data_IF_103642187366
#
_entry.id   IF_103642187366
#
_cell.length_a   1.000
_cell.length_b   1.000
_cell.length_c   1.000
_cell.angle_alpha   90.00
_cell.angle_beta   90.00
_cell.angle_gamma   90.00
#
_symmetry.space_group_name_H-M   'P 1'
#
loop_
_entity.id
_entity.type
_entity.pdbx_description
1 polymer ?
#
# COMPACT_ATOMS: atom_id res chain seq x y z
N UNK A 1 -6.88 4.94 -17.70
CA UNK A 1 -7.47 5.61 -19.16
C UNK A 1 -6.54 6.61 -19.61
N UNK A 2 -6.35 8.32 -19.44
CA UNK A 2 -5.58 9.14 -20.08
C UNK A 2 -4.15 8.71 -20.23
N UNK A 3 -3.30 8.13 -19.99
CA UNK A 3 -2.37 7.64 -19.96
C UNK A 3 -2.05 6.45 -20.95
N UNK A 4 -3.16 5.82 -21.60
CA UNK A 4 -2.75 4.91 -21.80
C UNK A 4 -2.77 4.88 -23.60
N UNK A 5 -2.92 5.93 -24.16
CA UNK A 5 -2.20 6.01 -25.19
C UNK A 5 -0.81 6.05 -25.53
N UNK A 6 -0.63 7.27 -24.45
CA UNK A 6 1.50 6.76 -24.53
C UNK A 6 1.88 6.06 -24.35
N UNK A 7 1.13 5.04 -23.00
CA UNK A 7 2.29 4.08 -22.39
C UNK A 7 1.81 3.13 -23.71
N UNK A 8 0.76 2.57 -24.29
CA UNK A 8 0.87 2.10 -25.68
C UNK A 8 1.57 2.41 -27.14
N UNK A 9 2.54 3.16 -26.86
CA UNK A 9 3.16 3.46 -27.70
C UNK A 9 4.79 3.20 -27.56
N UNK A 10 4.94 2.58 -26.49
CA UNK A 10 6.33 1.58 -25.74
C UNK A 10 6.37 0.10 -26.65
N UNK A 11 6.68 -0.34 -26.02
CA UNK A 11 6.85 -2.24 -26.10
C UNK A 11 5.71 -2.78 -25.72
N UNK A 12 4.75 -2.00 -24.37
CA UNK A 12 3.86 -2.40 -23.48
C UNK A 12 2.54 -2.56 -24.85
N UNK A 13 1.43 -3.22 -24.28
CA UNK A 13 -0.21 -3.22 -24.83
C UNK A 13 -0.95 -3.25 -23.71
N UNK A 14 -1.34 -2.34 -22.95
CA UNK A 14 -2.08 -2.69 -22.00
C UNK A 14 -3.76 -1.91 -22.26
N UNK A 15 -4.23 -2.57 -21.40
CA UNK A 15 -6.01 -1.88 -21.23
C UNK A 15 -5.75 -1.16 -20.09
N UNK A 16 -6.80 -0.01 -20.18
CA UNK A 16 -7.38 0.00 -18.74
C UNK A 16 -8.61 -0.83 -18.42
N UNK A 17 -8.52 -1.60 -17.32
CA UNK A 17 -9.26 -2.64 -16.86
C UNK A 17 -9.95 -2.15 -15.62
N UNK A 18 -11.36 -2.48 -15.56
CA UNK A 18 -12.20 -2.60 -14.59
C UNK A 18 -12.85 -3.73 -14.51
N UNK A 19 -12.90 -3.88 -12.53
CA UNK A 19 -13.48 -5.19 -12.28
C UNK A 19 -14.61 -5.81 -11.79
N UNK A 20 -15.57 -6.40 -12.29
CA UNK A 20 -17.00 -6.09 -11.13
C UNK A 20 -16.87 -7.62 -10.38
N UNK A 21 -16.72 -7.46 -8.66
CA UNK A 21 -16.66 -8.45 -8.16
C UNK A 21 -18.11 -8.31 -7.32
N UNK A 22 -18.52 -9.63 -7.10
CA UNK A 22 -20.14 -9.72 -6.34
C UNK A 22 -19.79 -10.82 -4.91
N UNK A 23 -20.12 -9.79 -3.28
CA UNK A 23 -19.93 -10.59 -2.74
C UNK A 23 -21.01 -11.64 -1.84
N UNK A 24 -20.20 -12.94 -1.81
CA UNK A 24 -21.63 -13.93 -1.77
C UNK A 24 -22.48 -14.00 -0.71
N UNK A 25 -23.18 -14.87 -0.40
CA UNK A 25 -23.63 -14.82 0.80
C UNK A 25 -22.60 -15.90 1.74
N UNK A 26 -21.45 -16.26 0.88
CA UNK A 26 -20.58 -17.37 2.07
C UNK A 26 -19.85 -16.07 2.58
N UNK A 27 -19.65 -14.87 2.42
CA UNK A 27 -18.85 -14.02 2.79
C UNK A 27 -17.42 -13.72 1.56
N UNK A 28 -17.18 -14.66 0.54
CA UNK A 28 -16.31 -14.59 -0.54
C UNK A 28 -16.40 -13.41 -1.44
N UNK A 29 -15.30 -12.64 -2.43
CA UNK A 29 -15.58 -12.06 -3.20
C UNK A 29 -15.37 -12.71 -4.88
N UNK A 30 -16.26 -12.83 -5.30
CA UNK A 30 -16.35 -13.29 -6.94
C UNK A 30 -16.33 -12.57 -8.15
N UNK A 31 -15.06 -12.81 -9.09
CA UNK A 31 -15.10 -11.72 -10.18
C UNK A 31 -16.56 -12.31 -10.86
N UNK A 32 -17.50 -11.29 -11.56
CA UNK A 32 -18.55 -11.22 -12.24
C UNK A 32 -17.83 -10.99 -13.75
N UNK A 33 -17.49 -9.71 -14.07
CA UNK A 33 -16.73 -9.20 -15.78
C UNK A 33 -15.67 -8.65 -15.28
N UNK A 34 -14.75 -8.41 -16.29
CA UNK A 34 -13.52 -7.45 -16.69
C UNK A 34 -13.91 -6.78 -17.92
N UNK A 35 -14.01 -5.49 -17.60
CA UNK A 35 -13.86 -4.37 -19.03
C UNK A 35 -12.58 -4.26 -19.29
N UNK A 36 -12.37 -4.32 -20.46
CA UNK A 36 -10.66 -3.72 -20.94
C UNK A 36 -11.03 -2.73 -22.26
N UNK A 37 -10.42 -1.61 -21.67
CA UNK A 37 -10.96 -0.61 -22.75
C UNK A 37 -9.97 0.12 -22.96
N UNK A 38 -9.76 0.52 -24.30
CA UNK A 38 -8.31 1.15 -25.25
C UNK A 38 -8.83 2.67 -25.46
N UNK A 39 -8.34 4.01 -25.59
CA UNK A 39 -8.71 5.11 -25.77
C UNK A 39 -9.20 4.74 -27.30
N UNK A 40 -10.21 5.70 -27.74
CA UNK A 40 -10.93 5.66 -29.02
C UNK A 40 -9.95 5.97 -30.46
N UNK A 41 -9.64 4.86 -30.84
CA UNK A 41 -8.56 5.26 -32.33
C UNK A 41 -8.63 6.90 -32.91
N UNK A 42 -9.56 7.47 -33.42
CA UNK A 42 -9.80 8.38 -33.71
C UNK A 42 -9.70 9.93 -32.52
N UNK A 43 -9.23 9.48 -31.40
CA UNK A 43 -8.54 10.76 -30.33
C UNK A 43 -9.79 10.63 -29.05
N UNK A 44 -8.79 10.93 -27.81
CA UNK A 44 -9.64 11.06 -26.67
C UNK A 44 -10.93 11.57 -26.38
N UNK A 45 -10.99 12.51 -27.11
CA UNK A 45 -12.10 13.44 -26.99
C UNK A 45 -13.58 12.55 -27.82
N UNK A 46 -13.33 11.31 -28.19
CA UNK A 46 -14.25 10.39 -28.86
C UNK A 46 -14.19 9.26 -27.42
N UNK A 47 -13.85 9.51 -26.26
CA UNK A 47 -14.07 8.65 -25.19
C UNK A 47 -12.91 7.17 -25.44
N UNK A 48 -13.88 6.31 -24.74
CA UNK A 48 -12.96 4.48 -25.28
C UNK A 48 -13.53 3.90 -25.97
N UNK A 49 -13.07 3.10 -26.51
CA UNK A 49 -14.22 1.41 -26.92
C UNK A 49 -13.45 0.45 -25.66
N UNK A 50 -14.17 -0.36 -25.07
CA UNK A 50 -14.59 -1.62 -24.18
C UNK A 50 -15.05 -2.44 -25.08
N UNK A 51 -14.11 -3.44 -24.52
CA UNK A 51 -14.84 -4.94 -24.91
C UNK A 51 -15.18 -5.48 -23.06
N UNK A 52 -15.91 -6.49 -23.03
CA UNK A 52 -16.33 -6.87 -21.41
C UNK A 52 -16.17 -8.54 -21.40
N UNK A 53 -15.35 -9.02 -20.71
CA UNK A 53 -15.12 -10.57 -21.02
C UNK A 53 -15.59 -10.88 -19.23
N UNK A 54 -16.55 -12.17 -19.42
CA UNK A 54 -16.88 -13.13 -18.17
C UNK A 54 -16.26 -14.27 -17.86
N UNK A 55 -15.85 -14.74 -16.80
CA UNK A 55 -16.26 -16.29 -16.44
C UNK A 55 -16.17 -17.23 -17.75
N UNK A 56 -15.36 -17.78 -17.50
CA UNK A 56 -15.75 -19.21 -18.40
C UNK A 56 -14.51 -20.78 -18.16
N UNK A 57 -15.20 -21.29 -18.13
CA UNK A 57 -13.66 -22.79 -17.41
C UNK A 57 -14.01 -23.48 -18.72
N UNK A 58 -14.51 -23.01 -20.04
CA UNK A 58 -14.11 -24.56 -21.18
C UNK A 58 -13.68 -23.75 -22.52
N UNK A 59 -12.96 -24.38 -23.03
CA UNK A 59 -12.80 -23.76 -24.31
C UNK A 59 -11.77 -22.64 -24.64
N UNK A 60 -11.55 -21.95 -25.48
CA UNK A 60 -10.89 -20.81 -25.93
C UNK A 60 -11.20 -19.67 -24.38
N UNK A 61 -12.18 -19.65 -24.71
CA UNK A 61 -12.96 -18.59 -23.71
C UNK A 61 -12.68 -18.67 -22.37
N UNK A 62 -12.20 -20.26 -22.13
CA UNK A 62 -11.56 -20.33 -20.31
C UNK A 62 -10.34 -19.03 -20.52
N UNK A 63 -9.26 -19.56 -21.45
CA UNK A 63 -7.76 -18.85 -21.92
C UNK A 63 -8.12 -17.30 -21.93
N UNK A 64 -8.70 -17.04 -23.00
CA UNK A 64 -9.44 -15.95 -23.24
C UNK A 64 -9.96 -14.71 -21.66
N UNK A 65 -10.58 -15.55 -20.88
CA UNK A 65 -10.90 -15.05 -19.16
C UNK A 65 -9.76 -15.18 -18.41
N UNK A 66 -8.44 -15.66 -18.63
CA UNK A 66 -7.21 -15.89 -18.04
C UNK A 66 -6.26 -15.06 -18.63
N UNK A 67 -6.44 -14.36 -20.07
CA UNK A 67 -5.86 -13.14 -20.18
C UNK A 67 -6.05 -12.23 -19.67
N UNK A 68 -7.34 -11.80 -20.06
CA UNK A 68 -8.63 -10.37 -19.00
C UNK A 68 -8.22 -10.28 -17.65
N UNK A 69 -7.97 -11.52 -16.79
CA UNK A 69 -7.84 -11.58 -14.96
C UNK A 69 -6.25 -10.78 -15.21
N UNK A 70 -5.27 -11.57 -16.02
CA UNK A 70 -4.33 -10.82 -15.81
C UNK A 70 -3.53 -9.76 -16.61
N UNK A 71 -4.55 -9.32 -17.55
CA UNK A 71 -4.45 -7.30 -17.89
C UNK A 71 -4.78 -6.88 -16.70
N UNK A 72 -5.94 -7.15 -15.98
CA UNK A 72 -6.45 -6.39 -14.53
C UNK A 72 -5.06 -6.51 -13.66
N UNK A 73 -4.16 -8.22 -13.48
CA UNK A 73 -3.11 -7.79 -12.72
C UNK A 73 -1.83 -6.93 -12.99
N UNK A 74 -1.78 -6.98 -14.18
CA UNK A 74 -0.60 -5.72 -15.03
C UNK A 74 -1.53 -4.11 -14.46
N UNK A 75 -2.66 -4.02 -14.90
CA UNK A 75 -2.72 -2.75 -14.09
C UNK A 75 -2.62 -2.66 -12.49
N UNK A 76 -2.72 -3.52 -11.62
CA UNK A 76 -2.92 -3.78 -10.28
C UNK A 76 -1.37 -3.57 -9.57
N UNK A 77 -0.36 -4.26 -10.72
CA UNK A 77 0.92 -4.37 -10.18
C UNK A 77 1.45 -3.12 -10.46
N UNK A 78 1.21 -2.34 -11.45
CA UNK A 78 1.53 -1.11 -12.12
C UNK A 78 1.42 0.18 -10.43
N UNK A 79 -0.47 0.20 -10.26
CA UNK A 79 -0.80 0.73 -9.65
C UNK A 79 -0.16 0.21 -7.78
N UNK A 80 -0.08 -0.72 -7.67
CA UNK A 80 0.51 -0.77 -6.16
C UNK A 80 1.95 -0.68 -6.48
N UNK A 81 3.23 -0.95 -6.93
CA UNK A 81 4.11 -0.44 -6.88
C UNK A 81 4.33 0.90 -6.94
N UNK A 82 3.62 1.62 -8.02
CA UNK A 82 3.99 3.43 -8.01
C UNK A 82 3.48 4.19 -7.74
N UNK A 83 2.23 4.13 -6.74
CA UNK A 83 0.79 3.95 -5.97
C UNK A 83 0.76 4.30 -4.57
N UNK A 84 0.66 2.79 -4.53
CA UNK A 84 0.18 1.99 -3.01
C UNK A 84 1.21 1.98 -2.45
N UNK A 85 2.48 1.80 -3.00
CA UNK A 85 3.67 1.79 -2.38
C UNK A 85 4.38 2.78 -2.07
N UNK A 86 5.09 3.06 -3.57
CA UNK A 86 6.21 4.28 -3.88
C UNK A 86 5.68 5.83 -3.19
N UNK A 87 4.57 5.53 -3.46
CA UNK A 87 3.59 7.16 -3.28
C UNK A 87 3.45 7.30 -2.12
N UNK A 88 2.84 6.22 -1.79
CA UNK A 88 1.93 6.23 -0.40
C UNK A 88 2.54 5.64 0.93
N UNK A 89 3.69 5.33 0.68
CA UNK A 89 4.94 5.45 1.50
C UNK A 89 5.99 5.86 1.62
N UNK A 90 7.19 5.58 0.49
CA UNK A 90 8.20 5.69 0.70
C UNK A 90 8.36 7.52 0.32
N UNK A 91 7.64 7.71 -0.87
CA UNK A 91 7.70 9.45 -1.30
C UNK A 91 6.60 10.22 -0.21
N UNK A 92 5.44 9.77 0.56
CA UNK A 92 4.90 11.14 1.19
C UNK A 92 5.86 10.98 2.04
N UNK A 93 6.67 10.02 3.16
CA UNK A 93 6.79 9.78 4.40
C UNK A 93 8.32 10.85 4.46
N UNK A 94 9.30 10.67 3.40
CA UNK A 94 10.28 11.25 3.28
C UNK A 94 10.42 12.84 3.66
N UNK A 95 9.45 13.94 3.52
CA UNK A 95 9.38 14.99 3.70
C UNK A 95 9.21 15.32 5.55
N UNK A 96 8.23 14.14 6.10
CA UNK A 96 8.10 14.48 7.52
C UNK A 96 9.34 13.76 8.36
N UNK A 97 10.29 12.98 7.67
CA UNK A 97 11.44 13.12 7.83
C UNK A 97 12.66 14.05 8.16
N UNK A 98 11.92 14.80 7.02
CA UNK A 98 13.57 16.11 6.43
C UNK A 98 12.80 16.84 7.58
N UNK A 99 11.62 17.29 7.96
CA UNK A 99 10.76 18.25 8.67
C UNK A 99 10.88 18.06 10.23
N UNK A 100 10.96 16.75 10.56
CA UNK A 100 11.10 16.58 12.06
C UNK A 100 12.34 16.61 12.36
N UNK A 101 13.60 16.55 11.61
CA UNK A 101 14.58 16.44 12.23
C UNK A 101 14.99 17.75 12.20
N UNK A 102 14.56 18.89 11.14
CA UNK A 102 15.19 20.29 10.86
C UNK A 102 14.10 20.95 12.07
N UNK A 103 13.36 20.81 12.52
CA UNK A 103 12.32 21.68 13.43
C UNK A 103 12.46 21.46 14.67
N UNK A 104 12.25 19.87 14.95
CA UNK A 104 11.98 19.22 16.36
C UNK A 104 13.24 18.32 16.67
N UNK A 105 13.77 19.58 17.91
CA UNK A 105 14.81 18.89 19.09
C UNK A 105 14.51 17.56 19.10
N UNK A 106 15.91 16.64 19.63
CA UNK A 106 16.13 15.43 19.91
C UNK A 106 15.30 15.10 20.87
N UNK A 107 15.35 16.04 21.81
CA UNK A 107 14.66 15.91 23.25
C UNK A 107 13.26 16.24 23.35
N UNK A 108 12.67 16.58 22.06
CA UNK A 108 11.02 16.84 22.15
C UNK A 108 10.60 15.64 22.04
N UNK A 109 9.11 15.51 22.77
CA UNK A 109 8.07 14.58 22.80
C UNK A 109 7.82 14.10 21.33
N UNK A 110 7.27 14.98 19.99
CA UNK A 110 7.04 14.75 19.16
C UNK A 110 7.98 13.97 18.50
N UNK A 111 9.22 14.46 18.42
CA UNK A 111 10.38 13.71 17.69
C UNK A 111 10.71 12.40 18.32
N UNK A 112 10.57 12.35 19.85
CA UNK A 112 10.92 10.87 20.42
C UNK A 112 9.98 10.09 20.17
N UNK A 113 8.58 10.88 19.71
CA UNK A 113 7.07 9.55 19.34
C UNK A 113 7.65 9.25 17.86
N UNK A 114 8.06 9.86 16.80
CA UNK A 114 7.73 9.82 15.53
C UNK A 114 9.65 8.98 15.05
N UNK A 115 10.39 9.42 15.80
CA UNK A 115 12.14 9.25 14.99
C UNK A 115 12.07 7.96 14.63
N UNK A 116 11.29 6.64 15.73
CA UNK A 116 11.59 5.23 15.06
C UNK A 116 10.92 4.88 13.92
N UNK A 117 10.21 5.40 13.66
CA UNK A 117 8.96 5.65 12.32
C UNK A 117 9.49 6.19 11.32
N UNK A 118 10.72 6.11 11.35
CA UNK A 118 11.74 7.18 9.79
C UNK A 118 13.13 6.22 9.70
N UNK A 119 13.17 5.26 11.08
CA UNK A 119 14.48 4.66 10.39
C UNK A 119 14.47 4.04 8.63
N UNK A 120 15.81 4.33 8.51
CA UNK A 120 15.97 4.03 6.66
C UNK A 120 14.94 4.77 5.76
N UNK A 121 14.19 5.04 6.07
CA UNK A 121 13.27 6.08 4.76
C UNK A 121 14.18 6.44 4.34
N UNK A 122 14.67 7.64 4.29
CA UNK A 122 15.77 8.75 3.65
C UNK A 122 16.55 7.27 2.70
N UNK A 123 17.36 6.51 3.55
CA UNK A 123 18.07 5.87 2.94
C UNK A 123 17.43 4.82 1.67
N UNK A 124 16.59 4.50 1.81
CA UNK A 124 16.03 3.15 1.15
C UNK A 124 15.29 4.35 -0.27
N UNK A 125 14.57 5.78 0.17
CA UNK A 125 14.56 6.27 -0.98
C UNK A 125 15.57 7.00 -1.41
N UNK A 126 16.49 7.10 -1.15
CA UNK A 126 17.93 7.69 -1.92
C UNK A 126 18.35 6.48 -2.68
N UNK A 127 18.44 5.19 -2.48
CA UNK A 127 18.81 4.17 -3.17
C UNK A 127 17.84 3.67 -4.09
N UNK A 128 17.14 3.89 -4.29
CA UNK A 128 15.36 3.92 -4.87
C UNK A 128 15.61 4.83 -6.06
N UNK A 129 15.95 5.97 -5.63
CA UNK A 129 15.97 7.04 -6.54
C UNK A 129 17.48 7.02 -7.74
N UNK A 130 18.08 6.23 -6.93
CA UNK A 130 19.38 6.05 -7.42
C UNK A 130 19.11 4.30 -8.51
N UNK A 131 18.75 3.54 -8.31
CA UNK A 131 18.92 2.53 -9.24
C UNK A 131 16.97 1.67 -9.56
N UNK A 132 16.25 2.28 -8.79
CA UNK A 132 14.72 1.65 -8.96
C UNK A 132 13.51 2.50 -9.91
N UNK A 133 14.10 3.78 -9.48
CA UNK A 133 12.92 4.89 -10.21
C UNK A 133 13.70 5.98 -10.88
N UNK A 134 14.72 5.84 -10.99
CA UNK A 134 15.60 6.78 -12.19
C UNK A 134 14.90 6.18 -13.61
N UNK A 135 15.39 6.79 -14.33
CA UNK A 135 15.58 6.77 -16.27
C UNK A 135 15.97 5.75 -16.56
N UNK A 136 15.48 4.41 -17.00
CA UNK A 136 16.31 3.34 -17.58
C UNK A 136 16.59 2.59 -16.23
N UNK A 137 15.82 2.93 -15.08
CA UNK A 137 15.91 1.71 -13.58
C UNK A 137 14.88 1.01 -13.60
N UNK A 138 15.05 0.12 -12.76
CA UNK A 138 14.46 -1.00 -12.31
C UNK A 138 12.78 -1.26 -12.73
N UNK A 139 12.21 0.06 -12.15
CA UNK A 139 10.73 0.51 -12.21
C UNK A 139 10.30 0.52 -13.86
N UNK A 140 11.56 1.50 -14.43
CA UNK A 140 11.12 1.47 -15.86
C UNK A 140 10.88 0.11 -16.78
N UNK A 141 12.01 -0.49 -16.36
CA UNK A 141 12.30 -2.44 -17.32
C UNK A 141 11.47 -3.34 -16.89
N UNK A 142 10.57 -3.38 -15.21
CA UNK A 142 10.13 -4.12 -14.84
C UNK A 142 8.20 -4.13 -15.26
N UNK A 143 8.07 -2.79 -15.19
CA UNK A 143 6.14 -2.20 -15.16
C UNK A 143 5.87 -1.49 -15.94
N UNK A 144 4.49 -1.70 -16.27
CA UNK A 144 3.85 -1.42 -17.34
C UNK A 144 4.06 -0.26 -18.17
N UNK A 145 3.84 0.95 -17.44
CA UNK A 145 3.69 2.20 -17.69
C UNK A 145 5.43 2.80 -18.02
N UNK A 146 6.33 2.01 -17.89
CA UNK A 146 7.95 2.22 -18.40
C UNK A 146 8.49 3.49 -18.29
N UNK A 147 8.83 4.34 -18.78
CA UNK A 147 9.18 5.68 -18.72
C UNK A 147 8.15 6.60 -18.37
N UNK A 148 7.05 6.19 -18.01
CA UNK A 148 5.91 6.96 -17.67
C UNK A 148 5.61 6.81 -15.93
N UNK A 149 6.40 5.61 -15.68
CA UNK A 149 5.95 5.51 -14.15
C UNK A 149 5.95 6.53 -13.19
N UNK A 150 7.15 7.54 -13.25
CA UNK A 150 7.05 8.40 -12.41
C UNK A 150 5.80 9.71 -12.27
N UNK A 151 5.70 10.16 -13.43
CA UNK A 151 5.18 11.06 -14.36
C UNK A 151 3.73 10.57 -13.69
N UNK A 152 3.65 9.14 -13.90
CA UNK A 152 2.53 8.73 -13.39
C UNK A 152 2.08 8.79 -11.86
N UNK A 153 2.72 8.60 -11.15
CA UNK A 153 2.74 8.94 -9.81
C UNK A 153 2.85 9.83 -9.14
N UNK A 154 3.45 11.11 -9.86
CA UNK A 154 3.63 12.60 -9.87
C UNK A 154 1.76 12.69 -10.06
N UNK A 155 1.56 12.54 -11.17
CA UNK A 155 -0.38 13.19 -11.26
C UNK A 155 -1.36 12.16 -10.65
N UNK A 156 -1.07 10.93 -9.64
CA UNK A 156 -2.09 10.48 -8.65
C UNK A 156 -1.89 11.05 -7.62
N UNK A 157 -0.52 11.71 -6.96
CA UNK A 157 -0.46 12.82 -6.12
C UNK A 157 -1.13 13.38 -5.98
N UNK A 158 -1.87 14.27 -7.17
CA UNK A 158 -3.21 15.38 -6.83
C UNK A 158 -4.20 15.29 -6.48
N UNK A 159 -4.39 14.03 -6.26
CA UNK A 159 -5.46 13.64 -5.77
C UNK A 159 -5.33 12.97 -4.38
N UNK A 160 -3.89 13.31 -3.59
CA UNK A 160 -3.63 12.55 -2.30
C UNK A 160 -4.27 13.58 -1.86
N UNK A 161 -4.76 13.27 0.04
CA UNK A 161 -5.42 13.80 0.73
C UNK A 161 -4.84 13.09 2.30
N UNK A 162 -4.02 13.63 3.12
CA UNK A 162 -3.47 13.29 3.96
C UNK A 162 -4.73 12.52 5.27
N UNK A 163 -5.44 13.15 5.70
CA UNK A 163 -6.05 13.12 6.59
C UNK A 163 -7.23 11.79 6.01
N UNK A 164 -7.27 11.37 4.68
CA UNK A 164 -7.83 10.14 3.83
C UNK A 164 -7.04 8.99 4.11
N UNK A 165 -5.51 9.13 4.53
CA UNK A 165 -4.62 8.06 5.00
C UNK A 165 -4.87 7.36 6.49
N UNK A 166 -5.93 7.77 6.96
CA UNK A 166 -6.38 7.25 8.28
C UNK A 166 -7.00 5.70 7.23
N UNK A 167 -6.75 5.22 7.97
CA UNK A 167 -7.42 3.61 7.85
C UNK A 167 -8.84 3.61 8.04
N UNK A 168 -9.52 4.08 9.03
CA UNK A 168 -11.10 4.43 9.03
C UNK A 168 -11.72 5.32 8.24
N UNK A 169 -11.13 6.10 7.64
CA UNK A 169 -11.40 6.92 6.78
C UNK A 169 -11.76 6.81 4.89
N UNK A 170 -10.16 5.65 4.57
CA UNK A 170 -9.99 5.06 3.82
C UNK A 170 -11.18 4.34 3.24
N UNK A 171 -11.18 3.22 4.40
CA UNK A 171 -12.39 2.24 4.14
C UNK A 171 -13.82 3.00 4.30
N UNK A 172 -14.00 3.93 4.45
CA UNK A 172 -15.62 4.42 3.99
C UNK A 172 -15.61 5.16 2.47
N UNK A 173 -14.50 5.70 2.82
CA UNK A 173 -14.22 6.80 1.29
C UNK A 173 -14.40 5.43 0.36
N UNK A 174 -13.87 4.63 0.37
CA UNK A 174 -13.66 3.54 -0.98
C UNK A 174 -15.08 2.58 -0.95
N UNK A 175 -16.17 2.90 0.32
CA UNK A 175 -17.08 2.63 0.38
C UNK A 175 -17.06 1.03 0.78
N UNK A 176 -15.91 0.36 1.72
CA UNK A 176 -15.64 -0.49 2.32
C UNK A 176 -16.11 -0.66 3.64
N UNK A 177 -16.49 0.60 4.18
CA UNK A 177 -16.93 0.48 5.68
C UNK A 177 -18.01 1.56 5.57
N UNK A 178 -19.11 1.87 7.27
CA UNK A 178 -19.97 2.70 6.66
C UNK A 178 -19.44 2.87 8.34
N UNK A 179 -19.94 3.79 8.74
CA UNK A 179 -19.80 4.88 10.24
C UNK A 179 -20.53 3.96 11.14
N UNK A 180 -20.21 3.26 12.14
CA UNK A 180 -20.60 3.29 13.59
C UNK A 180 -20.17 3.15 14.69
N UNK A 181 -20.30 4.38 15.29
CA UNK A 181 -20.29 5.02 16.32
C UNK A 181 -20.52 3.78 17.64
N UNK A 182 -21.26 2.98 17.30
CA UNK A 182 -21.07 1.58 18.31
C UNK A 182 -19.99 0.59 18.11
N UNK A 183 -19.17 0.61 16.90
CA UNK A 183 -18.63 -0.92 17.11
C UNK A 183 -17.54 -0.19 17.82
N UNK A 184 -16.19 -1.00 17.71
CA UNK A 184 -14.95 -1.01 18.33
C UNK A 184 -13.84 0.01 17.63
N UNK A 185 -14.44 0.45 16.51
CA UNK A 185 -13.34 1.22 15.99
C UNK A 185 -13.96 1.99 15.11
N UNK A 186 -15.28 3.01 15.47
CA UNK A 186 -16.55 3.77 14.78
C UNK A 186 -16.53 3.15 13.66
N UNK A 187 -16.45 2.39 13.10
CA UNK A 187 -16.80 1.61 11.61
C UNK A 187 -17.24 0.40 11.67
N UNK A 188 -18.16 0.12 10.54
CA UNK A 188 -18.71 -1.41 10.74
C UNK A 188 -18.01 -1.80 8.96
N UNK A 189 -17.64 -2.92 8.86
CA UNK A 189 -16.70 -3.40 7.49
C UNK A 189 -18.44 -3.91 6.63
N UNK A 190 -18.59 -3.89 5.45
CA UNK A 190 -19.05 -4.13 4.79
C UNK A 190 -18.90 -5.16 3.92
N UNK A 191 -17.62 -6.07 3.96
CA UNK A 191 -17.15 -7.26 4.13
C UNK A 191 -16.55 -7.38 5.15
N UNK A 192 -17.33 -8.74 5.92
CA UNK A 192 -17.09 -8.88 7.16
C UNK A 192 -15.67 -9.61 7.64
N UNK A 193 -15.34 -10.00 6.98
CA UNK A 193 -14.28 -11.25 6.57
C UNK A 193 -13.36 -10.78 5.42
N UNK A 194 -12.81 -9.06 5.64
CA UNK A 194 -11.73 -8.68 4.59
C UNK A 194 -10.55 -8.29 5.49
N UNK A 195 -9.73 -9.93 5.54
CA UNK A 195 -8.33 -9.70 6.40
C UNK A 195 -7.44 -8.69 6.65
N UNK A 196 -7.17 -7.44 4.99
CA UNK A 196 -6.50 -6.20 5.64
C UNK A 196 -7.49 -5.37 6.75
N UNK A 197 -8.19 -4.67 6.42
CA UNK A 197 -8.85 -4.07 7.19
C UNK A 197 -9.57 -4.60 8.37
N UNK A 198 -9.62 -5.92 8.55
CA UNK A 198 -10.02 -5.85 9.89
C UNK A 198 -8.82 -6.18 10.78
N UNK A 199 -8.00 -7.04 10.11
CA UNK A 199 -6.53 -6.55 11.09
C UNK A 199 -5.79 -5.79 11.20
N UNK A 200 -5.96 -4.52 10.46
CA UNK A 200 -5.43 -3.36 10.45
C UNK A 200 -6.12 -2.10 10.96
N UNK A 201 -7.52 -2.62 11.48
CA UNK A 201 -8.36 -1.48 12.56
C UNK A 201 -7.56 -1.96 13.84
N UNK A 202 -7.52 -3.15 13.92
CA UNK A 202 -6.41 -3.42 15.54
C UNK A 202 -5.56 -2.68 15.51
N UNK A 203 -4.81 -2.60 14.75
CA UNK A 203 -3.19 -2.13 14.53
C UNK A 203 -3.26 -0.94 14.58
N UNK A 204 -4.08 -0.13 13.78
CA UNK A 204 -4.54 1.47 13.83
C UNK A 204 -5.01 1.89 15.26
N UNK A 205 -6.09 0.77 16.10
CA UNK A 205 -6.39 1.46 17.16
C UNK A 205 -5.62 1.25 17.85
N UNK A 206 -4.55 0.47 18.26
CA UNK A 206 -3.28 -0.02 19.22
C UNK A 206 -2.75 1.14 18.99
N UNK A 207 -2.48 1.81 18.02
CA UNK A 207 -1.35 2.75 17.34
C UNK A 207 -1.97 4.34 17.77
N UNK A 208 -3.53 4.54 17.74
CA UNK A 208 -4.19 5.95 18.07
C UNK A 208 -4.58 6.13 19.70
N UNK A 209 -4.45 4.52 20.58
CA UNK A 209 -4.58 4.85 22.01
C UNK A 209 -3.15 5.26 22.48
N UNK A 210 -1.97 4.50 21.71
CA UNK A 210 -0.55 4.69 22.47
C UNK A 210 -0.05 6.15 21.88
N UNK A 211 -0.18 6.58 20.34
CA UNK A 211 -0.28 8.37 20.48
C UNK A 211 -0.90 9.03 21.09
N UNK A 212 -2.74 8.60 21.79
CA UNK A 212 -3.90 10.01 22.58
C UNK A 212 -2.66 9.62 23.41
N UNK A 213 -2.07 9.14 24.23
CA UNK A 213 -1.92 8.60 25.44
C UNK A 213 -0.80 9.30 25.75
N UNK A 214 0.43 9.20 24.57
CA UNK A 214 1.84 9.95 24.96
C UNK A 214 1.62 11.30 24.72
N UNK A 215 0.59 11.78 23.68
CA UNK A 215 0.27 13.25 23.15
C UNK A 215 -0.36 13.60 24.40
N UNK A 216 -0.92 13.08 25.09
CA UNK A 216 -2.12 13.94 26.26
C UNK A 216 -1.07 13.61 27.73
N UNK A 217 0.33 13.04 27.57
CA UNK A 217 1.19 13.26 28.24
C UNK A 217 1.79 14.79 28.73
N UNK A 218 2.26 15.13 27.33
CA UNK A 218 2.90 15.74 27.10
C UNK A 218 2.02 17.25 27.21
N UNK A 219 1.18 17.29 26.07
CA UNK A 219 0.01 18.03 25.78
C UNK A 219 -1.09 18.01 26.68
N UNK A 220 -1.06 18.90 27.87
CA UNK A 220 -3.10 18.90 28.69
C UNK A 220 -3.46 19.77 27.92
N UNK A 221 -3.95 20.65 27.34
CA UNK A 221 -4.94 21.48 26.42
C UNK A 221 -4.42 21.69 24.69
N UNK A 222 -4.79 22.23 24.00
CA UNK A 222 -4.82 23.14 22.95
C UNK A 222 -4.23 24.32 22.97
N UNK A 223 -4.14 25.24 24.14
CA UNK A 223 -3.22 25.73 24.21
C UNK A 223 -1.56 25.85 24.31
N UNK A 224 -1.38 24.47 24.72
CA UNK A 224 0.33 23.91 24.69
C UNK A 224 0.45 23.37 23.56
N UNK A 225 -0.22 22.77 22.22
CA UNK A 225 -0.12 22.52 20.87
C UNK A 225 0.21 24.30 20.21
N UNK A 226 -0.74 25.00 20.58
CA UNK A 226 -0.27 26.44 20.05
C UNK A 226 0.89 26.89 20.51
N UNK A 227 1.46 27.23 21.44
CA UNK A 227 2.50 27.37 22.22
C UNK A 227 3.33 26.86 22.03
N UNK A 228 3.62 25.89 20.90
CA UNK A 228 4.47 24.97 21.32
C UNK A 228 5.73 25.64 19.24
N UNK A 229 6.41 26.59 19.76
CA UNK A 229 7.38 26.74 18.52
C UNK A 229 7.97 26.05 17.43
N UNK A 230 8.28 24.89 18.33
CA UNK A 230 9.03 23.55 17.41
C UNK A 230 8.17 22.83 16.64
N UNK A 231 6.88 22.54 17.42
CA UNK A 231 5.95 21.86 16.85
C UNK A 231 5.12 22.28 15.73
N UNK A 232 5.12 23.78 16.02
CA UNK A 232 4.33 24.84 14.76
C UNK A 232 5.18 25.17 13.89
N UNK A 233 6.35 25.43 14.33
CA UNK A 233 7.10 25.07 12.75
C UNK A 233 7.88 24.11 11.77
N UNK A 234 7.60 22.48 12.65
CA UNK A 234 7.59 21.62 11.97
C UNK A 234 6.57 21.40 10.94
N UNK A 235 5.40 21.54 11.56
CA UNK A 235 3.91 21.36 10.75
C UNK A 235 4.07 22.48 9.21
N UNK A 236 4.53 23.97 10.05
CA UNK A 236 4.41 24.55 8.84
C UNK A 236 5.26 24.76 7.84
N UNK A 237 6.50 23.86 8.05
CA UNK A 237 8.16 23.72 6.89
C UNK A 237 7.12 22.33 5.90
N UNK A 238 6.83 21.23 7.28
CA UNK A 238 5.94 19.75 6.47
C UNK A 238 5.20 20.48 5.52
N UNK A 239 4.15 21.25 5.81
CA UNK A 239 2.83 21.79 4.65
C UNK A 239 3.65 22.40 3.60
N UNK A 240 4.59 23.72 3.80
CA UNK A 240 4.36 24.77 3.15
C UNK A 240 5.91 24.20 2.26
N UNK A 241 6.79 23.50 2.39
CA UNK A 241 7.54 22.90 1.53
C UNK A 241 8.10 21.48 1.40
N UNK A 242 7.78 20.94 2.49
CA UNK A 242 7.76 19.09 2.65
C UNK A 242 6.68 19.16 1.37
N UNK A 243 5.45 19.26 1.48
CA UNK A 243 4.33 18.84 0.51
C UNK A 243 3.66 20.27 -0.11
N UNK A 244 5.29 20.98 -0.62
CA UNK A 244 4.38 22.16 -0.92
C UNK A 244 3.52 22.81 -2.04
N UNK A 245 3.91 21.63 -2.98
CA UNK A 245 2.58 21.64 -4.32
C UNK A 245 1.28 21.60 -3.98
N UNK A 246 0.88 21.12 -2.64
CA UNK A 246 -0.36 21.00 -1.66
C UNK A 246 -0.40 21.95 -0.87
N UNK A 247 0.24 22.33 -0.33
CA UNK A 247 0.41 23.80 0.71
C UNK A 247 -0.82 24.32 1.04
N UNK A 248 -2.02 24.84 -0.39
CA UNK A 248 -2.49 25.51 -0.21
C UNK A 248 -4.28 24.64 -0.27
N UNK A 249 -4.04 23.18 -0.25
CA UNK A 249 -5.07 21.89 -0.03
C UNK A 249 -5.92 22.32 1.55
N UNK A 250 -7.23 22.63 1.64
CA UNK A 250 -8.13 23.07 2.55
C UNK A 250 -8.06 22.09 4.05
N UNK A 251 -7.59 20.83 3.20
CA UNK A 251 -7.85 19.44 4.07
C UNK A 251 -6.81 19.28 5.22
N UNK A 252 -5.83 19.82 5.08
CA UNK A 252 -4.42 20.14 5.92
C UNK A 252 -4.94 20.32 7.77
N UNK A 253 -4.50 19.62 8.39
CA UNK A 253 -5.23 19.90 9.99
C UNK A 253 -3.90 21.30 10.20
N UNK A 254 -4.77 21.89 10.69
CA UNK A 254 -4.10 23.30 11.19
C UNK A 254 -2.93 23.43 12.06
N UNK A 255 -2.86 22.13 12.77
CA UNK A 255 -2.18 22.04 14.37
C UNK A 255 -1.89 22.55 15.30
N UNK A 256 -3.27 23.14 15.38
CA UNK A 256 -4.03 24.00 16.60
C UNK A 256 -4.74 23.31 17.82
N UNK A 257 -4.74 22.40 17.91
CA UNK A 257 -5.55 21.37 18.78
C UNK A 257 -4.26 19.90 19.18
N UNK A 258 -4.53 19.05 20.22
CA UNK A 258 -4.44 18.10 20.81
C UNK A 258 -5.11 16.61 19.49
N UNK A 259 -6.13 17.03 19.44
CA UNK A 259 -6.65 16.07 18.21
C UNK A 259 -6.01 15.69 16.88
N UNK A 260 -5.93 16.99 16.63
CA UNK A 260 -4.94 17.14 14.96
C UNK A 260 -3.70 16.82 15.41
N UNK A 261 -3.27 17.02 16.74
CA UNK A 261 -1.72 16.26 16.94
C UNK A 261 -1.64 14.95 16.52
N UNK A 262 -2.73 14.14 17.87
CA UNK A 262 -3.15 12.55 17.74
C UNK A 262 -3.35 12.10 16.35
N UNK A 263 -4.21 12.50 15.54
CA UNK A 263 -4.42 12.00 14.82
C UNK A 263 -3.31 12.16 13.82
N UNK A 264 -2.90 13.40 13.37
CA UNK A 264 -1.78 13.33 12.51
C UNK A 264 -0.88 12.19 12.66
N UNK A 265 0.08 12.11 13.84
CA UNK A 265 0.94 11.49 14.36
C UNK A 265 0.64 9.89 13.86
N UNK A 266 -0.87 9.67 14.20
CA UNK A 266 -1.34 8.26 14.42
C UNK A 266 -1.10 7.83 12.84
N UNK A 267 -1.78 8.63 11.85
CA UNK A 267 -1.39 8.50 10.36
C UNK A 267 -0.03 8.54 9.90
N UNK A 268 0.51 9.49 10.35
CA UNK A 268 2.39 9.01 9.99
C UNK A 268 2.78 7.65 10.53
N UNK A 269 2.35 7.17 11.91
CA UNK A 269 2.87 5.86 12.30
C UNK A 269 2.32 4.69 11.42
N UNK A 270 0.93 4.71 11.27
CA UNK A 270 0.46 3.80 10.69
C UNK A 270 0.60 3.97 9.44
N UNK A 271 1.33 5.16 8.31
CA UNK A 271 1.69 4.97 6.87
C UNK A 271 3.27 4.24 7.18
N UNK A 272 3.97 4.85 7.77
CA UNK A 272 5.17 4.33 8.13
C UNK A 272 5.83 2.43 8.48
N UNK A 273 4.24 2.18 9.43
CA UNK A 273 4.55 0.94 9.48
C UNK A 273 3.66 -0.20 9.08
N UNK A 274 2.04 0.13 9.55
CA UNK A 274 1.10 -1.15 9.18
C UNK A 274 0.98 -0.88 7.86
N UNK A 275 0.69 -0.03 7.10
CA UNK A 275 0.28 0.42 6.09
C UNK A 275 1.12 -0.20 4.89
N UNK A 276 2.71 0.26 4.97
CA UNK A 276 3.82 -0.10 4.11
C UNK A 276 4.30 -1.34 4.25
N UNK A 277 4.24 -1.83 5.75
CA UNK A 277 3.97 -3.97 6.03
C UNK A 277 2.72 -4.74 5.15
N UNK A 278 1.89 -4.24 5.41
CA UNK A 278 0.77 -5.12 4.47
C UNK A 278 1.08 -5.04 2.93
N UNK A 279 1.36 -3.76 2.61
CA UNK A 279 1.58 -3.83 0.68
C UNK A 279 3.59 -3.74 0.42
N UNK A 280 3.91 -4.37 1.13
CA UNK A 280 5.72 -4.04 0.60
C UNK A 280 6.21 -6.03 1.24
N UNK A 281 5.88 -6.59 1.88
CA UNK A 281 6.15 -7.89 2.77
C UNK A 281 5.47 -8.82 1.52
N UNK A 282 4.03 -8.66 1.01
CA UNK A 282 4.00 -9.19 0.65
C UNK A 282 4.14 -9.44 -1.34
N UNK A 283 4.80 -8.50 -1.30
CA UNK A 283 5.19 -8.86 -2.52
C UNK A 283 6.07 -10.10 -3.21
N UNK A 284 6.60 -10.60 -2.62
CA UNK A 284 7.38 -11.52 -3.15
C UNK A 284 6.41 -13.43 -3.10
N UNK A 285 5.76 -13.28 -1.93
CA UNK A 285 4.79 -14.38 -1.39
C UNK A 285 4.02 -14.26 -2.18
N UNK A 286 3.30 -13.17 -3.05
CA UNK A 286 2.10 -13.11 -4.03
C UNK A 286 2.78 -13.04 -5.30
N UNK A 287 3.83 -12.33 -5.95
CA UNK A 287 4.00 -12.15 -6.97
C UNK A 287 5.51 -12.61 -7.32
N UNK A 288 6.26 -13.47 -6.40
CA UNK A 288 7.38 -14.40 -6.72
C UNK A 288 6.96 -15.65 -8.09
N UNK A 289 5.89 -16.01 -8.09
CA UNK A 289 5.12 -16.66 -9.00
C UNK A 289 4.89 -15.73 -10.33
N UNK A 290 5.45 -15.06 -11.27
CA UNK A 290 5.17 -13.73 -12.27
C UNK A 290 3.53 -13.72 -12.73
N UNK A 291 3.45 -15.62 -13.01
CA UNK A 291 2.07 -15.66 -13.68
C UNK A 291 0.93 -15.01 -12.70
N UNK A 292 0.89 -15.22 -11.21
CA UNK A 292 -0.05 -14.89 -11.05
C UNK A 292 -0.17 -13.16 -10.49
N UNK A 293 0.99 -12.55 -11.02
CA UNK A 293 1.07 -11.02 -10.58
C UNK A 293 1.86 -10.48 -11.96
N UNK A 294 1.47 -10.88 -13.19
CA UNK A 294 2.00 -10.24 -13.89
C UNK A 294 2.28 -8.30 -14.22
N UNK A 295 3.22 -8.16 -14.31
CA UNK A 295 3.61 -6.87 -14.53
C UNK A 295 3.99 -5.63 -15.31
N UNK A 296 4.06 -6.32 -16.60
CA UNK A 296 3.87 -5.89 -18.18
C UNK A 296 2.85 -7.15 -19.28
N UNK A 297 2.32 -6.06 -19.82
CA UNK A 297 2.04 -7.11 -21.39
C UNK A 297 2.33 -6.65 -22.80
N UNK A 298 2.52 -7.43 -23.49
CA UNK A 298 3.12 -7.02 -24.75
C UNK A 298 2.59 -7.12 -26.53
N UNK A 299 1.29 -7.75 -25.79
CA UNK A 299 0.10 -7.69 -26.86
C UNK A 299 -0.86 -7.48 -26.25
N UNK A 300 -2.18 -7.45 -27.62
CA UNK A 300 -3.70 -7.07 -26.92
C UNK A 300 -4.29 -8.22 -27.09
N UNK A 301 -5.49 -8.47 -26.74
CA UNK A 301 -6.22 -9.83 -26.83
C UNK A 301 -6.20 -9.95 -28.12
N UNK A 302 -5.46 -11.58 -28.28
CA UNK A 302 -5.96 -11.99 -29.76
C UNK A 302 -7.65 -11.89 -30.19
N UNK A 303 -7.52 -11.37 -31.70
CA UNK A 303 -8.85 -11.21 -32.19
C UNK A 303 -9.37 -12.91 -32.80
N UNK A 304 -10.87 -12.86 -33.07
CA UNK A 304 -10.91 -14.26 -33.91
C UNK A 304 -10.38 -14.09 -35.16
N UNK A 305 -9.60 -15.77 -35.97
CA UNK A 305 -9.00 -15.37 -36.98
C UNK A 305 -7.84 -15.35 -37.40
N UNK A 306 -7.40 -14.10 -36.09
CA UNK A 306 -5.42 -14.57 -36.28
C UNK A 306 -4.37 -15.42 -35.97
N UNK A 307 -3.79 -15.69 -36.32
CA UNK A 307 -2.96 -16.35 -35.69
C UNK A 307 -2.47 -16.60 -34.26
N UNK A 308 -2.22 -15.46 -33.23
CA UNK A 308 -3.18 -15.39 -32.12
C UNK A 308 -3.66 -15.75 -31.68
N UNK A 309 -5.13 -15.96 -32.10
CA UNK A 309 -6.41 -16.79 -31.58
C UNK A 309 -6.14 -18.23 -31.74
N UNK A 310 -5.46 -18.46 -32.78
CA UNK A 310 -5.35 -20.21 -32.57
C UNK A 310 -4.18 -20.18 -31.81
N UNK A 311 -3.25 -19.40 -31.52
CA UNK A 311 -2.30 -20.26 -30.67
C UNK A 311 -2.55 -20.01 -29.42
N UNK A 312 -3.59 -19.12 -29.00
CA UNK A 312 -4.31 -19.16 -27.49
C UNK A 312 -5.36 -20.53 -27.75
N UNK A 313 -6.03 -20.96 -28.37
CA UNK A 313 -6.40 -22.31 -28.72
C UNK A 313 -6.12 -23.23 -28.19
N UNK A 314 -4.74 -23.30 -29.30
CA UNK A 314 -4.27 -24.48 -29.10
C UNK A 314 -3.07 -24.76 -27.83
N UNK A 315 -2.30 -23.50 -27.77
CA UNK A 315 -1.28 -23.67 -26.89
C UNK A 315 -1.66 -22.50 -25.67
N UNK A 316 -2.60 -22.32 -24.86
CA UNK A 316 -2.76 -21.23 -23.97
C UNK A 316 -1.13 -20.98 -23.18
N UNK A 317 -0.82 -21.60 -22.74
CA UNK A 317 0.21 -21.68 -21.79
C UNK A 317 1.23 -20.32 -22.10
N UNK A 318 1.73 -20.94 -23.75
CA UNK A 318 2.45 -20.44 -24.84
C UNK A 318 1.87 -18.81 -25.27
N UNK A 319 0.91 -18.62 -25.24
CA UNK A 319 0.15 -17.57 -25.62
C UNK A 319 -0.18 -16.79 -24.60
N UNK A 320 -0.46 -16.77 -23.34
CA UNK A 320 0.21 -16.43 -21.94
C UNK A 320 1.41 -15.88 -21.49
N UNK A 321 2.65 -16.73 -21.96
CA UNK A 321 3.73 -16.49 -21.71
C UNK A 321 4.29 -15.17 -23.24
N UNK A 322 4.22 -15.80 -24.38
CA UNK A 322 4.09 -14.63 -24.87
C UNK A 322 3.75 -12.82 -24.41
N UNK A 323 2.73 -13.26 -24.16
CA UNK A 323 1.63 -12.04 -24.30
C UNK A 323 2.20 -10.93 -22.81
N UNK A 324 2.30 -11.74 -21.53
CA UNK A 324 3.03 -10.88 -20.05
C UNK A 324 4.24 -10.75 -20.19
N UNK A 325 4.93 -10.83 -18.97
CA UNK A 325 6.13 -10.47 -18.66
C UNK A 325 7.00 -11.38 -19.08
N UNK A 326 8.04 -10.59 -19.48
CA UNK A 326 9.27 -11.46 -20.33
C UNK A 326 10.27 -11.94 -19.71
N UNK A 327 10.65 -13.00 -20.13
CA UNK A 327 11.68 -13.75 -19.09
C UNK A 327 12.84 -12.89 -18.47
N UNK A 328 13.58 -11.82 -18.64
CA UNK A 328 14.25 -10.83 -18.25
C UNK A 328 13.94 -10.51 -17.46
N UNK A 329 12.74 -9.76 -17.45
CA UNK A 329 12.03 -8.44 -16.55
C UNK A 329 11.46 -9.24 -15.72
N UNK A 330 11.06 -10.93 -15.75
CA UNK A 330 10.60 -12.11 -14.62
C UNK A 330 11.75 -11.84 -13.47
N UNK A 331 12.96 -12.22 -14.20
CA UNK A 331 14.37 -12.30 -13.51
C UNK A 331 14.61 -11.20 -12.53
N UNK A 332 14.73 -9.90 -13.62
CA UNK A 332 14.59 -8.80 -12.61
C UNK A 332 14.09 -8.26 -11.44
N UNK A 333 12.61 -8.46 -12.62
CA UNK A 333 11.28 -8.02 -11.48
C UNK A 333 11.27 -8.68 -9.93
N UNK A 334 11.71 -10.29 -10.28
CA UNK A 334 11.56 -11.26 -9.14
C UNK A 334 12.54 -11.27 -7.91
N UNK A 335 14.13 -10.90 -8.81
CA UNK A 335 14.85 -10.47 -7.65
C UNK A 335 14.76 -9.53 -6.90
N UNK A 336 14.24 -8.49 -7.36
CA UNK A 336 14.51 -6.77 -6.79
C UNK A 336 13.04 -7.48 -5.51
N UNK A 337 11.97 -7.57 -6.09
CA UNK A 337 10.78 -7.95 -4.64
C UNK A 337 11.46 -8.89 -3.90
N UNK A 338 12.04 -9.78 -4.36
CA UNK A 338 12.72 -10.76 -3.09
C UNK A 338 13.22 -10.16 -1.76
N UNK A 339 14.05 -9.26 -2.62
CA UNK A 339 15.25 -7.98 -1.93
C UNK A 339 14.13 -7.14 -0.94
N UNK A 340 13.20 -6.65 -1.32
CA UNK A 340 12.41 -6.28 -1.02
C UNK A 340 11.20 -6.26 -0.02
N UNK A 341 11.15 -7.77 -0.06
CA UNK A 341 10.22 -8.31 1.17
C UNK A 341 10.70 -8.98 2.15
N UNK A 342 12.56 -9.22 2.06
CA UNK A 342 13.31 -9.89 3.07
C UNK A 342 13.17 -8.42 4.25
N UNK A 343 13.37 -9.15 5.62
CA UNK A 343 13.28 -8.24 7.00
C UNK A 343 14.89 -8.40 7.23
N UNK A 344 15.83 -7.24 7.47
CA UNK A 344 16.92 -7.69 8.09
C UNK A 344 17.34 -7.87 9.59
N UNK A 345 18.36 -8.52 9.82
CA UNK A 345 18.58 -9.15 11.24
C UNK A 345 18.67 -7.98 12.05
N UNK A 346 18.37 -6.87 11.89
CA UNK A 346 18.37 -5.80 12.83
C UNK A 346 17.17 -4.73 12.96
N UNK A 347 16.03 -5.43 12.31
CA UNK A 347 15.06 -5.12 12.14
C UNK A 347 14.71 -4.73 13.35
N UNK A 348 13.58 -3.00 13.80
CA UNK A 348 13.16 -2.92 14.89
C UNK A 348 11.78 -2.83 14.30
N UNK A 349 10.69 -3.96 15.22
CA UNK A 349 9.38 -4.01 14.83
C UNK A 349 8.48 -2.77 15.40
N UNK A 350 6.86 -2.52 15.21
CA UNK A 350 6.24 -1.60 15.79
C UNK A 350 6.18 -2.38 17.58
N UNK A 351 5.96 -0.80 18.33
CA UNK A 351 6.37 -1.21 19.68
C UNK A 351 7.43 -1.85 20.21
N UNK A 352 8.43 -1.98 19.25
CA UNK A 352 9.57 -2.29 19.72
C UNK A 352 10.61 -0.73 19.77
N UNK A 353 12.15 -0.74 20.56
CA UNK A 353 13.11 0.64 20.13
C UNK A 353 14.21 0.25 20.31
N UNK A 354 15.01 0.93 19.23
CA UNK A 354 16.48 0.57 19.66
C UNK A 354 17.28 0.49 20.74
N UNK A 355 16.73 1.61 21.62
CA UNK A 355 17.27 1.64 23.61
C UNK A 355 16.08 1.56 24.09
N UNK A 356 16.56 1.03 25.38
CA UNK A 356 14.96 0.99 26.56
C UNK A 356 15.19 2.50 27.36
N UNK A 357 16.06 3.11 27.44
CA UNK A 357 16.29 4.29 28.23
C UNK A 357 16.19 5.93 27.20
N UNK A 358 15.09 5.59 26.05
CA UNK A 358 14.62 6.95 25.08
C UNK A 358 14.21 7.51 25.86
N UNK A 359 13.64 7.24 26.73
CA UNK A 359 12.90 8.69 27.95
C UNK A 359 13.19 8.23 29.16
N UNK A 360 13.80 9.27 30.27
CA UNK A 360 13.49 9.02 31.60
C UNK A 360 12.26 9.48 32.05
N UNK A 361 11.07 9.32 31.45
CA UNK A 361 9.57 9.53 31.94
C UNK A 361 8.90 8.34 31.89
N UNK A 362 9.10 7.35 32.93
CA UNK A 362 8.27 6.34 33.56
C UNK A 362 7.09 5.94 33.22
N UNK A 363 6.50 6.86 33.56
CA UNK A 363 4.77 7.06 32.52
C UNK A 363 5.12 6.33 30.94
N UNK A 364 6.09 6.68 30.08
CA UNK A 364 6.04 6.68 28.65
C UNK A 364 6.82 5.58 28.69
N UNK A 365 7.44 5.17 29.17
CA UNK A 365 8.09 3.77 29.23
C UNK A 365 7.31 2.62 29.72
N UNK A 366 6.19 3.35 30.47
CA UNK A 366 5.03 2.14 30.87
C UNK A 366 4.11 1.62 29.65
N UNK A 367 3.50 2.97 29.61
CA UNK A 367 2.34 3.13 27.96
C UNK A 367 3.45 2.66 26.69
N UNK A 368 4.45 2.18 26.50
CA UNK A 368 5.05 2.13 25.47
C UNK A 368 4.94 0.47 25.87
N UNK A 369 5.27 0.04 27.02
CA UNK A 369 5.44 -1.52 27.28
C UNK A 369 3.96 -2.02 26.78
N UNK A 370 2.74 -1.24 27.25
CA UNK A 370 1.27 -1.67 27.18
C UNK A 370 0.85 -1.76 25.98
N UNK A 371 1.53 -0.98 25.31
CA UNK A 371 1.71 -0.81 23.78
C UNK A 371 2.25 -2.01 23.32
N UNK A 372 3.36 -2.53 23.40
CA UNK A 372 3.86 -3.70 22.82
C UNK A 372 2.67 -4.82 23.32
N UNK A 373 2.60 -5.17 24.83
CA UNK A 373 1.74 -6.14 25.15
C UNK A 373 0.14 -6.17 24.29
N UNK A 374 -0.12 -5.04 23.74
CA UNK A 374 -1.62 -4.64 23.01
C UNK A 374 -1.20 -5.38 21.84
N UNK A 375 -0.17 -5.24 20.65
CA UNK A 375 0.07 -5.73 19.53
C UNK A 375 0.33 -7.05 19.99
N UNK A 376 0.89 -7.92 20.91
CA UNK A 376 0.83 -9.43 21.09
C UNK A 376 -0.25 -9.76 21.42
N UNK A 377 -1.27 -9.45 21.64
CA UNK A 377 -2.79 -9.74 21.95
C UNK A 377 -3.45 -9.80 20.55
N UNK A 378 -2.92 -8.80 19.57
CA UNK A 378 -3.53 -8.66 18.27
C UNK A 378 -3.00 -10.24 17.29
N UNK A 379 -1.88 -10.10 17.97
CA UNK A 379 -1.12 -11.10 16.68
C UNK A 379 -2.13 -12.08 17.12
N UNK A 380 -1.86 -13.04 18.36
CA UNK A 380 -2.58 -14.09 18.78
C UNK A 380 -4.15 -14.79 18.50
N UNK A 381 -4.43 -12.82 18.18
CA UNK A 381 -5.94 -13.34 18.13
C UNK A 381 -6.23 -12.87 16.32
N UNK A 382 -5.28 -12.59 15.80
CA UNK A 382 -4.90 -12.81 13.77
C UNK A 382 -4.78 -14.32 13.91
N UNK A 383 -3.70 -14.96 14.79
CA UNK A 383 -3.26 -16.53 14.57
C UNK A 383 -4.67 -17.07 14.90
N UNK A 384 -5.66 -16.82 15.47
CA UNK A 384 -6.99 -17.49 15.92
C UNK A 384 -7.80 -17.41 14.71
N UNK A 385 -7.88 -16.45 14.33
CA UNK A 385 -9.18 -15.81 12.96
C UNK A 385 -8.08 -16.75 11.69
N UNK A 386 -6.91 -16.33 11.45
CA UNK A 386 -6.39 -17.47 10.30
C UNK A 386 -6.69 -19.36 10.52
N UNK A 387 -7.42 -19.34 11.97
CA UNK A 387 -7.59 -20.96 12.16
C UNK A 387 -8.83 -21.24 12.19
N UNK A 388 -9.33 -20.62 11.67
CA UNK A 388 -11.50 -20.24 11.95
C UNK A 388 -11.55 -20.67 10.36
N UNK A 389 -12.04 -21.39 10.04
CA UNK A 389 -12.54 -21.95 8.91
C UNK A 389 -13.90 -21.32 8.04
N UNK A 390 -14.38 -20.90 9.36
CA UNK A 390 -15.66 -19.89 8.89
C UNK A 390 -14.99 -18.35 8.21
N UNK A 391 -14.06 -17.91 8.50
CA UNK A 391 -13.14 -16.81 7.64
C UNK A 391 -12.59 -17.40 6.51
N UNK A 392 -13.18 -18.18 5.64
CA UNK A 392 -12.47 -18.44 4.18
C UNK A 392 -11.64 -17.15 3.55
N UNK A 393 -11.96 -16.04 3.47
CA UNK A 393 -11.58 -14.87 3.01
C UNK A 393 -9.86 -15.15 3.53
N UNK A 394 -9.46 -15.48 4.46
CA UNK A 394 -7.64 -15.74 5.07
C UNK A 394 -7.28 -16.28 4.61
N UNK A 395 -7.60 -17.32 3.85
CA UNK A 395 -6.47 -18.74 3.66
C UNK A 395 -6.90 -18.64 2.40
N UNK A 396 -7.93 -18.82 1.66
CA UNK A 396 -8.03 -18.83 0.35
C UNK A 396 -7.46 -20.26 -0.42
N UNK A 397 -7.97 -20.30 -1.67
CA UNK A 397 -7.94 -21.79 -1.93
C UNK A 397 -5.91 -22.48 -2.26
N UNK A 398 -5.45 -21.08 -2.54
CA UNK A 398 -3.90 -21.44 -2.36
C UNK A 398 -3.49 -21.94 -1.28
N UNK A 399 -4.01 -21.64 0.19
CA UNK A 399 -3.82 -22.08 1.36
C UNK A 399 -2.77 -21.36 2.01
N UNK A 400 -2.66 -20.11 1.80
CA UNK A 400 -1.72 -19.40 2.44
C UNK A 400 -2.39 -18.25 3.75
N UNK A 401 -2.15 -18.60 5.05
CA UNK A 401 -2.81 -17.67 5.52
C UNK A 401 -1.88 -16.15 5.83
N UNK A 402 -3.15 -15.37 6.03
CA UNK A 402 -3.06 -13.69 5.66
C UNK A 402 -2.01 -13.27 6.85
N UNK A 403 -1.06 -12.96 6.67
CA UNK A 403 -0.10 -12.81 8.02
C UNK A 403 1.09 -11.31 8.30
N UNK A 404 0.27 -10.86 6.99
CA UNK A 404 1.43 -9.71 6.58
C UNK A 404 1.08 -8.18 7.52
N UNK A 405 0.08 -8.49 8.61
CA UNK A 405 -0.41 -7.30 10.05
C UNK A 405 -0.30 -8.41 11.17
N UNK A 406 0.72 -9.48 11.54
CA UNK A 406 1.20 -9.71 12.24
C UNK A 406 2.40 -8.85 13.07
N UNK A 407 2.40 -8.29 14.17
CA UNK A 407 3.28 -7.17 14.65
C UNK A 407 4.84 -7.83 14.83
N UNK A 408 4.68 -9.01 14.71
CA UNK A 408 6.53 -9.79 15.09
C UNK A 408 6.82 -10.39 13.71
N UNK A 409 8.14 -10.52 13.71
CA UNK A 409 8.87 -11.40 12.92
C UNK A 409 10.36 -11.94 13.19
N UNK A 410 10.33 -13.05 12.19
CA UNK A 410 11.96 -13.05 12.43
C UNK A 410 12.98 -12.33 11.65
N UNK A 411 14.26 -12.57 11.04
CA UNK A 411 14.88 -11.76 9.42
C UNK A 411 14.34 -12.84 8.37
N UNK A 412 14.78 -12.41 7.25
CA UNK A 412 14.15 -13.20 5.71
C UNK A 412 13.18 -12.85 5.52
N UNK A 413 12.85 -13.94 4.39
CA UNK A 413 11.80 -14.10 3.70
C UNK A 413 10.38 -14.65 3.94
N UNK A 414 9.65 -13.69 5.50
CA UNK A 414 8.82 -14.54 6.22
C UNK A 414 7.53 -14.04 6.19
N UNK A 415 6.85 -13.08 5.24
CA UNK A 415 5.52 -12.80 4.70
C UNK A 415 4.74 -12.34 5.90
N UNK A 416 5.32 -11.83 6.61
CA UNK A 416 4.54 -11.15 8.42
C UNK A 416 5.61 -10.20 8.88
N UNK A 417 5.28 -9.77 10.23
CA UNK A 417 5.97 -8.51 10.91
C UNK A 417 5.83 -7.32 10.49
N UNK A 418 5.54 -6.04 11.14
CA UNK A 418 5.43 -4.63 10.98
C UNK A 418 6.45 -4.09 11.31
N UNK A 419 7.61 -3.53 10.69
CA UNK A 419 8.27 -2.79 11.32
C UNK A 419 7.95 -1.18 11.42
N UNK A 420 8.61 -0.70 12.51
CA UNK A 420 8.46 0.49 12.47
C UNK A 420 8.42 1.63 11.58
N UNK A 421 9.11 1.35 10.56
CA UNK A 421 9.34 2.27 9.26
C UNK A 421 9.39 1.68 8.34
N UNK A 422 9.08 2.62 6.79
CA UNK A 422 9.31 2.15 5.31
C UNK A 422 10.94 2.27 5.45
N UNK A 423 11.61 1.15 5.46
CA UNK A 423 12.49 0.56 5.78
C UNK A 423 13.87 -0.31 4.42
N UNK A 424 12.68 -0.46 3.70
CA UNK A 424 13.51 -1.11 2.27
C UNK A 424 12.49 -1.07 1.37
#
# INVERSE_FOLDING_TARGET
MPYLRRINTTSTKTYSSRTLLFLENDGTLRPLAIELSLPHPDGDQFGCISKVYTPSSQGVESSIWQLAKAYVNVNDSGHHQLISHWLKTHAVIEPFVIAANRQLSVLHPIHKLLHPHFRETMNANAIAREVLTNAGGIIEETVFPAKFSMEWSSVMYKNWVFPEQALPVDLIKRGMAVEDPKSSHSVRLLIEDYPYAADGLEIWSAIKIWVKEYCSFYYKNDEMVQNDSELQSWWKELREEGHGDKKDEPWWPKMQTCEELIESSTIIIWLSSAYHAAINYGQYSIGGYVPNRPSISLHFMPEEGTPEYEELKTYPDKAFLKTFTPQLQTLLGMASIEILSRHPIDELYLGQRGTPEWTTDANMLQASEDFRKKLEGIEKRIIKMNKDEKLKNRVGPAKIPYTLLYPSSEPGLTGKGIPNSVNI
#
